data_IF_867975765820
#
_entry.id   IF_867975765820
#
_cell.length_a   1.000
_cell.length_b   1.000
_cell.length_c   1.000
_cell.angle_alpha   90.00
_cell.angle_beta   90.00
_cell.angle_gamma   90.00
#
_symmetry.space_group_name_H-M   'P 1'
#
loop_
_entity.id
_entity.type
_entity.pdbx_description
1 polymer ?
#
# COMPACT_ATOMS: atom_id res chain seq x y z
N UNK A 1 10.29 -15.36 -12.28
CA UNK A 1 9.21 -14.81 -11.17
C UNK A 1 7.90 -15.14 -12.30
N UNK A 2 6.90 -15.61 -11.37
CA UNK A 2 5.70 -15.79 -12.40
C UNK A 2 5.06 -13.90 -12.21
N UNK A 3 4.84 -13.75 -12.74
CA UNK A 3 4.22 -12.17 -12.48
C UNK A 3 2.65 -12.68 -11.46
N UNK A 4 2.62 -12.37 -10.03
CA UNK A 4 1.24 -12.31 -9.06
C UNK A 4 0.12 -11.59 -10.12
N UNK A 5 -0.44 -12.64 -10.26
CA UNK A 5 -2.10 -12.63 -10.70
C UNK A 5 -3.01 -11.98 -9.61
N UNK A 6 -3.29 -10.56 -9.20
CA UNK A 6 -3.80 -10.08 -8.62
C UNK A 6 -5.21 -10.74 -8.94
N UNK A 7 -5.63 -11.23 -7.62
CA UNK A 7 -7.12 -12.30 -7.63
C UNK A 7 -8.36 -11.27 -7.78
N UNK A 8 -9.42 -11.49 -8.81
CA UNK A 8 -10.50 -10.60 -9.11
C UNK A 8 -11.64 -11.03 -8.39
N UNK A 9 -11.73 -12.47 -7.50
CA UNK A 9 -12.84 -12.29 -6.88
C UNK A 9 -12.09 -12.21 -5.14
N UNK A 10 -13.39 -12.39 -4.18
CA UNK A 10 -13.35 -12.83 -2.64
C UNK A 10 -13.11 -13.62 -2.18
N UNK A 11 -13.48 -15.02 -3.01
CA UNK A 11 -12.85 -15.95 -2.95
C UNK A 11 -11.65 -16.22 -3.04
N UNK A 12 -10.98 -16.08 -4.27
CA UNK A 12 -9.83 -15.77 -4.80
C UNK A 12 -8.54 -15.43 -3.96
N UNK A 13 -9.03 -14.00 -3.53
CA UNK A 13 -8.39 -13.47 -3.04
C UNK A 13 -8.52 -13.74 -1.55
N UNK A 14 -9.48 -14.80 -0.77
CA UNK A 14 -9.29 -14.96 0.35
C UNK A 14 -8.33 -16.54 0.86
N UNK A 15 -8.75 -17.25 -0.28
CA UNK A 15 -7.62 -18.80 -0.49
C UNK A 15 -6.12 -17.70 -0.76
N UNK A 16 -5.88 -16.92 -1.70
CA UNK A 16 -4.71 -16.36 -1.23
C UNK A 16 -4.21 -15.82 0.21
N UNK A 17 -4.99 -14.97 0.66
CA UNK A 17 -4.58 -14.33 2.16
C UNK A 17 -4.27 -15.87 2.80
N UNK A 18 -4.96 -16.49 2.88
CA UNK A 18 -4.58 -18.21 3.56
C UNK A 18 -3.08 -18.62 3.40
N UNK A 19 -2.63 -18.83 2.04
CA UNK A 19 -1.29 -18.88 1.59
C UNK A 19 -0.60 -17.82 2.27
N UNK A 20 -0.82 -16.91 2.16
CA UNK A 20 0.15 -16.08 2.42
C UNK A 20 0.17 -16.00 4.10
N UNK A 21 -0.93 -16.29 4.27
CA UNK A 21 -0.40 -16.39 6.38
C UNK A 21 0.46 -17.41 7.06
N UNK A 22 0.50 -18.30 5.63
CA UNK A 22 1.34 -19.39 6.14
C UNK A 22 2.87 -19.25 5.60
N UNK A 23 3.40 -18.33 4.98
CA UNK A 23 4.45 -17.98 4.12
C UNK A 23 5.67 -17.36 5.57
N UNK A 24 6.90 -17.70 5.33
CA UNK A 24 7.58 -17.15 6.16
C UNK A 24 9.17 -16.97 5.04
N UNK A 25 9.01 -15.93 4.41
CA UNK A 25 10.06 -15.63 3.41
C UNK A 25 11.17 -15.03 4.15
N UNK A 26 12.59 -15.36 4.20
CA UNK A 26 13.90 -14.52 4.88
C UNK A 26 13.43 -13.32 5.66
N UNK A 27 13.95 -13.35 6.50
CA UNK A 27 13.96 -11.27 6.80
C UNK A 27 14.72 -10.35 6.28
N UNK A 28 14.43 -9.56 5.67
CA UNK A 28 15.18 -8.47 5.31
C UNK A 28 15.62 -7.47 6.60
N UNK A 29 16.65 -7.29 6.92
CA UNK A 29 17.44 -6.02 7.80
C UNK A 29 18.20 -4.73 7.93
N UNK A 30 17.44 -3.86 7.34
CA UNK A 30 18.53 -2.56 7.29
C UNK A 30 19.89 -2.46 7.56
N UNK A 31 20.79 -2.50 6.76
CA UNK A 31 22.21 -2.40 6.39
C UNK A 31 22.58 -1.31 5.50
N UNK A 32 23.69 -0.33 6.43
CA UNK A 32 23.78 0.35 5.54
C UNK A 32 23.03 1.84 5.20
N UNK A 33 22.83 2.49 4.40
CA UNK A 33 21.98 3.73 3.53
C UNK A 33 20.88 2.64 2.93
N UNK A 34 19.60 2.93 3.28
CA UNK A 34 18.46 1.98 2.76
C UNK A 34 17.37 3.29 2.12
N UNK A 35 16.66 2.68 1.42
CA UNK A 35 15.80 3.95 0.86
C UNK A 35 14.21 3.13 0.78
N UNK A 36 13.31 4.06 1.67
CA UNK A 36 12.14 4.35 1.93
C UNK A 36 11.10 4.65 0.80
N UNK A 37 10.71 3.84 0.21
CA UNK A 37 9.52 3.92 -0.66
C UNK A 37 8.56 4.19 0.03
N UNK A 38 7.47 4.63 -0.54
CA UNK A 38 5.79 4.74 -0.29
C UNK A 38 4.71 4.38 -0.96
N UNK A 39 4.06 4.18 -0.98
CA UNK A 39 2.94 4.44 -2.36
C UNK A 39 1.38 4.78 -1.61
N UNK A 40 0.52 4.93 -2.23
CA UNK A 40 -1.25 5.30 -1.93
C UNK A 40 -2.04 5.58 -3.11
N UNK A 41 -3.10 5.07 -2.94
CA UNK A 41 -4.42 5.09 -3.77
C UNK A 41 -5.57 6.01 -3.16
N UNK A 42 -5.75 7.07 -3.86
CA UNK A 42 -7.50 7.82 -3.36
C UNK A 42 -8.40 7.19 -4.96
N UNK A 43 -9.63 7.29 -4.57
CA UNK A 43 -10.99 7.16 -5.33
C UNK A 43 -11.03 9.00 -5.57
N UNK A 44 -12.25 9.03 -6.36
CA UNK A 44 -13.06 10.11 -7.00
C UNK A 44 -13.23 11.18 -5.27
N UNK A 45 -13.58 12.27 -5.60
CA UNK A 45 -14.36 13.26 -4.93
C UNK A 45 -15.74 12.63 -5.10
N UNK A 46 -16.36 13.17 -3.56
CA UNK A 46 -17.44 13.06 -3.51
C UNK A 46 -18.28 11.51 -3.32
N UNK A 47 -17.94 10.77 -3.74
CA UNK A 47 -18.72 9.33 -4.18
C UNK A 47 -18.80 8.77 -2.31
N UNK A 48 -20.13 9.28 -2.43
CA UNK A 48 -20.49 8.33 -0.90
C UNK A 48 -20.63 6.30 -1.12
N UNK A 49 -20.66 6.39 0.21
CA UNK A 49 -20.58 4.71 -0.12
C UNK A 49 -19.18 3.96 0.09
N UNK A 50 -19.10 2.38 -0.82
CA UNK A 50 -17.93 1.60 -0.52
C UNK A 50 -17.58 1.95 -2.06
N UNK A 51 -18.11 2.48 -2.67
CA UNK A 51 -17.61 2.70 -4.07
C UNK A 51 -17.89 1.25 -5.13
N UNK A 52 -17.60 1.22 -6.34
CA UNK A 52 -17.70 -0.33 -7.52
C UNK A 52 -16.24 -0.81 -7.63
N UNK A 53 -16.61 -1.64 -8.71
CA UNK A 53 -15.20 -2.25 -9.76
C UNK A 53 -15.27 -0.92 -10.87
N UNK A 54 -13.92 -1.33 -11.43
CA UNK A 54 -13.85 -0.42 -12.43
C UNK A 54 -13.71 1.50 -12.25
N UNK A 55 -14.50 1.88 -10.75
CA UNK A 55 -14.61 3.32 -10.41
C UNK A 55 -12.82 3.61 -10.77
N UNK A 56 -12.86 4.82 -10.92
CA UNK A 56 -11.19 5.62 -11.14
C UNK A 56 -10.89 5.46 -10.03
N UNK A 57 -9.20 5.11 -10.04
CA UNK A 57 -8.69 5.39 -8.80
C UNK A 57 -7.23 5.90 -9.47
N UNK A 58 -6.55 6.81 -8.07
CA UNK A 58 -5.30 7.37 -8.74
C UNK A 58 -4.01 7.05 -7.43
N UNK A 59 -3.22 5.80 -8.02
CA UNK A 59 -1.95 5.71 -7.25
C UNK A 59 -0.92 6.80 -7.48
N UNK A 60 0.00 6.62 -6.73
CA UNK A 60 1.35 7.07 -6.58
C UNK A 60 2.31 6.35 -6.17
N UNK A 61 3.45 5.79 -6.31
CA UNK A 61 4.32 5.34 -5.18
C UNK A 61 5.91 6.89 -5.51
N UNK A 62 6.62 6.41 -4.11
CA UNK A 62 7.91 7.40 -4.28
C UNK A 62 9.15 6.52 -3.83
N UNK A 63 10.27 7.06 -4.37
CA UNK A 63 11.28 6.56 -3.58
C UNK A 63 12.56 7.06 -3.35
N UNK A 64 12.79 8.02 -2.54
CA UNK A 64 13.63 9.46 -2.13
C UNK A 64 13.24 10.01 -2.90
N UNK A 65 13.75 10.58 -3.82
CA UNK A 65 13.61 11.75 -5.08
C UNK A 65 12.71 11.20 -6.53
N UNK A 66 12.40 10.55 -6.94
CA UNK A 66 11.89 10.00 -7.50
C UNK A 66 10.07 9.33 -7.06
N UNK A 67 9.21 9.51 -7.73
CA UNK A 67 7.59 9.40 -7.79
C UNK A 67 7.62 8.61 -9.31
N UNK A 68 6.40 8.36 -9.06
CA UNK A 68 5.66 7.63 -10.47
C UNK A 68 4.05 7.79 -10.12
N UNK A 69 2.92 8.76 -10.84
CA UNK A 69 1.77 8.59 -10.32
C UNK A 69 1.16 8.26 -11.65
N UNK A 70 0.08 7.77 -11.67
CA UNK A 70 -1.12 6.31 -12.41
C UNK A 70 -2.55 6.97 -12.49
N UNK A 71 -3.27 6.88 -13.23
CA UNK A 71 -4.91 6.56 -13.20
C UNK A 71 -5.23 5.13 -13.69
N UNK A 72 -5.96 4.30 -13.65
CA UNK A 72 -6.44 3.12 -13.41
C UNK A 72 -7.98 2.96 -12.77
N UNK A 73 -8.73 1.44 -12.89
CA UNK A 73 -9.79 1.17 -12.35
C UNK A 73 -9.41 0.06 -10.81
N UNK A 74 -9.98 0.64 -9.75
CA UNK A 74 -10.51 -0.26 -9.06
C UNK A 74 -11.07 -0.84 -9.06
N UNK A 75 -10.96 -2.35 -8.19
CA UNK A 75 -11.32 -3.83 -9.16
C UNK A 75 -12.11 -3.91 -8.25
N UNK A 76 -12.62 -3.49 -7.01
CA UNK A 76 -14.16 -3.75 -6.45
C UNK A 76 -14.34 -3.09 -5.41
N UNK A 77 -15.74 -2.81 -4.78
CA UNK A 77 -15.60 -2.42 -3.52
C UNK A 77 -15.23 -1.95 -2.23
N UNK A 78 -15.37 -1.04 -1.62
CA UNK A 78 -14.39 -1.56 -0.49
C UNK A 78 -15.15 -2.47 0.87
N UNK A 79 -14.82 -3.38 1.02
CA UNK A 79 -14.98 -4.06 2.54
C UNK A 79 -13.58 -4.47 2.85
N UNK A 80 -14.21 -4.65 4.56
CA UNK A 80 -13.27 -4.57 5.43
C UNK A 80 -12.63 -6.20 5.15
N UNK A 81 -11.24 -5.76 5.58
CA UNK A 81 -9.97 -7.06 5.07
C UNK A 81 -10.04 -7.62 3.75
N UNK A 82 -10.58 -7.16 2.86
CA UNK A 82 -10.41 -7.11 1.08
C UNK A 82 -10.01 -6.07 0.46
N UNK A 83 -9.37 -5.07 1.12
CA UNK A 83 -8.45 -4.24 0.28
C UNK A 83 -7.69 -4.47 -0.75
N UNK A 84 -7.04 -5.64 -0.33
CA UNK A 84 -6.05 -6.16 -1.93
C UNK A 84 -6.56 -6.02 -3.02
N UNK A 85 -8.26 -6.83 -3.37
CA UNK A 85 -9.36 -6.82 -4.09
C UNK A 85 -9.25 -5.55 -4.80
N UNK A 86 -9.52 -4.34 -4.00
CA UNK A 86 -9.59 -3.28 -4.88
C UNK A 86 -9.07 -1.82 -5.35
N UNK A 87 -7.58 -2.37 -4.38
CA UNK A 87 -6.66 -1.33 -4.51
C UNK A 87 -5.17 -2.74 -5.19
N UNK A 88 -4.78 -3.51 -4.91
CA UNK A 88 -3.60 -4.41 -5.02
C UNK A 88 -3.11 -3.99 -6.31
N UNK A 89 -3.50 -4.52 -7.51
CA UNK A 89 -3.00 -4.26 -8.86
C UNK A 89 -2.73 -2.67 -8.91
N UNK A 90 -3.78 -1.71 -8.90
CA UNK A 90 -3.15 -0.30 -9.22
C UNK A 90 -2.18 -0.07 -8.57
N UNK A 91 -2.27 -0.53 -7.02
CA UNK A 91 -0.45 0.52 -6.16
C UNK A 91 0.64 -0.34 -6.65
N UNK A 92 0.54 -1.66 -7.27
CA UNK A 92 1.73 -2.45 -7.93
C UNK A 92 2.00 -1.90 -9.01
N UNK A 93 1.17 -1.68 -9.65
CA UNK A 93 1.41 -0.82 -11.33
C UNK A 93 2.54 0.62 -10.60
N UNK A 94 2.03 1.13 -9.95
CA UNK A 94 2.60 2.66 -9.58
C UNK A 94 3.63 2.47 -8.74
N UNK A 95 4.18 1.53 -7.79
CA UNK A 95 5.49 0.53 -7.56
C UNK A 95 6.48 0.58 -8.78
N UNK A 96 6.10 -0.59 -9.48
CA UNK A 96 6.38 -0.77 -10.93
C UNK A 96 7.38 0.16 -12.22
N UNK A 97 6.62 1.51 -11.68
CA UNK A 97 6.26 2.46 -12.92
C UNK A 97 7.95 3.14 -12.08
N UNK A 98 8.25 3.20 -10.66
CA UNK A 98 8.89 4.27 -10.29
C UNK A 98 10.66 3.41 -11.38
N UNK A 99 10.98 4.66 -11.79
CA UNK A 99 12.78 4.67 -12.29
C UNK A 99 13.55 3.72 -11.12
N UNK A 100 13.48 3.98 -9.84
CA UNK A 100 14.42 3.32 -9.02
C UNK A 100 13.57 2.48 -7.71
N UNK A 101 13.69 1.53 -8.09
CA UNK A 101 12.92 0.58 -6.33
C UNK A 101 13.66 0.95 -4.98
N UNK A 102 12.60 0.98 -4.44
CA UNK A 102 12.79 1.44 -2.85
C UNK A 102 13.37 -0.02 -2.02
N UNK A 103 14.08 0.44 -0.93
CA UNK A 103 14.67 -0.85 -0.94
C UNK A 103 13.59 -1.82 0.13
N UNK A 104 12.80 -0.55 1.05
CA UNK A 104 11.37 -0.89 1.47
C UNK A 104 10.63 -0.10 1.12
N UNK A 105 9.07 -0.44 1.30
CA UNK A 105 7.80 0.20 0.95
C UNK A 105 7.09 0.34 2.19
N UNK A 106 6.96 1.47 2.21
CA UNK A 106 5.57 1.97 3.35
C UNK A 106 4.03 1.52 2.44
N UNK A 107 3.17 1.27 3.05
CA UNK A 107 1.64 0.91 2.38
C UNK A 107 0.82 1.68 3.37
N UNK A 108 -0.05 2.35 3.55
CA UNK A 108 -1.51 3.09 3.96
C UNK A 108 -2.07 1.88 4.51
N UNK A 109 -1.75 0.59 5.06
CA UNK A 109 -2.77 -0.79 4.74
C UNK A 109 -2.50 -1.37 5.85
N UNK A 110 -3.25 -2.65 6.82
CA UNK A 110 -2.35 -3.57 7.57
C UNK A 110 -1.75 -4.73 6.41
N UNK A 111 -0.63 -5.26 7.92
CA UNK A 111 -0.20 -6.12 7.46
C UNK A 111 -0.39 -7.79 8.05
N UNK A 112 0.45 -8.18 8.88
CA UNK A 112 0.08 -9.82 9.55
C UNK A 112 -0.82 -9.66 10.13
N UNK A 113 -1.03 -8.52 11.09
CA UNK A 113 -2.12 -8.05 12.28
C UNK A 113 -3.55 -7.99 11.56
N UNK A 114 -3.58 -8.52 10.21
CA UNK A 114 -4.80 -9.12 9.53
C UNK A 114 -5.67 -9.80 10.49
N UNK A 115 -7.18 -10.19 10.19
CA UNK A 115 -8.04 -11.27 10.47
C UNK A 115 -7.24 -12.73 10.16
N UNK A 116 -6.59 -12.60 8.88
CA UNK A 116 -6.45 -13.50 7.99
C UNK A 116 -5.06 -13.42 8.11
N UNK A 117 -4.27 -12.96 9.18
CA UNK A 117 -2.77 -12.66 8.78
C UNK A 117 -2.35 -12.25 7.48
N UNK A 118 -3.14 -11.59 6.39
CA UNK A 118 -2.27 -11.32 5.46
C UNK A 118 -3.09 -10.02 4.45
N UNK A 119 -2.91 -8.90 5.48
CA UNK A 119 -3.19 -7.37 4.89
C UNK A 119 -2.68 -6.98 3.71
N UNK A 120 -3.35 -6.06 2.65
CA UNK A 120 -2.56 -5.37 1.77
C UNK A 120 -1.44 -5.16 1.90
N UNK A 121 -0.35 -5.08 2.96
CA UNK A 121 0.65 -4.52 2.95
C UNK A 121 1.50 -6.04 2.65
N UNK A 122 1.53 -7.04 3.44
CA UNK A 122 1.63 -8.12 2.93
C UNK A 122 1.47 -9.04 1.21
N UNK A 123 0.31 -8.71 0.82
CA UNK A 123 -0.18 -8.83 -0.50
C UNK A 123 1.16 -8.08 -1.25
N UNK A 124 1.29 -7.10 -0.89
CA UNK A 124 2.10 -5.88 -1.71
C UNK A 124 3.43 -6.50 -1.95
N UNK A 125 4.00 -6.45 -1.01
CA UNK A 125 5.23 -7.11 -0.89
C UNK A 125 5.75 -8.50 -1.39
N UNK A 126 5.05 -9.24 -1.49
CA UNK A 126 4.88 -10.85 -1.92
C UNK A 126 4.50 -10.51 -3.50
N UNK A 127 4.30 -10.04 -3.71
CA UNK A 127 3.68 -9.40 -5.39
C UNK A 127 5.44 -9.02 -5.94
N UNK A 128 5.66 -8.01 -5.41
CA UNK A 128 6.68 -6.93 -5.81
C UNK A 128 8.31 -7.57 -5.23
N UNK A 129 8.18 -8.90 -4.45
CA UNK A 129 9.08 -9.53 -4.14
C UNK A 129 10.31 -8.01 -3.58
N UNK A 130 9.27 -7.15 -2.68
CA UNK A 130 9.82 -6.24 -1.80
C UNK A 130 9.62 -6.50 -0.47
N UNK A 131 10.30 -5.78 0.82
CA UNK A 131 10.37 -5.70 2.47
C UNK A 131 9.19 -4.66 2.10
N UNK A 132 8.01 -4.69 3.09
CA UNK A 132 7.05 -3.73 3.28
C UNK A 132 6.89 -3.59 4.71
N UNK A 133 6.26 -2.78 5.11
CA UNK A 133 5.44 -2.14 6.01
C UNK A 133 4.32 -1.39 6.10
N UNK A 134 2.96 -1.71 6.80
CA UNK A 134 1.65 -1.39 6.82
C UNK A 134 2.11 -0.11 7.47
N UNK A 135 1.34 0.64 7.61
CA UNK A 135 1.33 1.88 8.46
C UNK A 135 -0.46 2.37 8.23
N UNK A 136 -1.04 2.38 9.41
CA UNK A 136 -2.85 2.64 9.39
C UNK A 136 -3.02 3.70 10.53
N UNK A 137 -4.07 4.37 10.32
CA UNK A 137 -4.67 5.26 11.51
C UNK A 137 -5.45 4.99 12.28
N UNK A 138 -6.15 3.55 12.38
CA UNK A 138 -6.93 2.88 13.03
C UNK A 138 -6.39 1.33 13.50
N UNK A 139 -6.44 0.57 14.02
CA UNK A 139 -6.24 -0.96 14.39
C UNK A 139 -7.55 -1.43 13.73
N UNK A 140 -7.84 -2.69 12.83
CA UNK A 140 -8.32 -3.60 11.96
C UNK A 140 -8.42 -4.61 13.02
N UNK A 141 -7.39 -5.27 13.17
CA UNK A 141 -7.57 -6.33 14.40
C UNK A 141 -6.12 -6.70 15.46
N UNK A 142 -6.53 -6.81 16.66
CA UNK A 142 -4.97 -6.51 17.65
C UNK A 142 -4.72 -8.20 17.58
N UNK A 143 -3.42 -8.60 16.60
CA UNK A 143 -3.03 -9.40 16.31
C UNK A 143 -1.41 -9.33 16.66
N UNK A 144 -0.68 -10.06 16.14
CA UNK A 144 1.11 -9.80 16.72
C UNK A 144 1.81 -9.33 15.61
N UNK A 145 2.80 -8.86 15.57
CA UNK A 145 3.26 -7.63 15.08
C UNK A 145 2.94 -6.28 14.63
N UNK A 146 2.40 -5.77 15.46
CA UNK A 146 1.59 -4.64 15.74
C UNK A 146 2.61 -4.04 16.67
N UNK A 147 2.77 -2.38 16.36
CA UNK A 147 3.48 -1.32 17.30
C UNK A 147 2.85 0.08 17.25
N UNK A 148 1.95 0.68 18.36
CA UNK A 148 1.18 2.27 18.23
C UNK A 148 2.63 3.50 18.62
N UNK A 149 2.56 3.91 17.33
CA UNK A 149 3.49 5.12 17.46
C UNK A 149 3.03 5.88 18.67
N UNK A 150 3.99 7.13 19.29
CA UNK A 150 3.73 8.27 19.59
C UNK A 150 2.83 8.91 19.53
N UNK A 151 2.48 9.45 18.17
CA UNK A 151 1.82 10.37 17.60
C UNK A 151 0.70 9.36 17.21
N UNK A 152 0.24 8.07 17.53
CA UNK A 152 -1.31 7.43 17.42
C UNK A 152 -1.21 6.78 16.26
N UNK A 153 -0.22 6.18 15.40
CA UNK A 153 -0.11 5.75 13.97
C UNK A 153 -0.27 4.23 14.57
N UNK A 154 -0.54 3.05 13.67
CA UNK A 154 -0.49 1.66 13.81
C UNK A 154 0.66 1.66 13.03
N UNK A 155 1.69 0.63 13.23
CA UNK A 155 2.63 0.05 12.49
C UNK A 155 2.54 -1.27 12.31
N UNK A 156 2.87 -1.89 11.35
CA UNK A 156 2.13 -3.62 10.89
C UNK A 156 4.02 -4.32 10.04
N UNK A 157 4.06 -5.34 11.03
CA UNK A 157 5.18 -6.03 10.35
C UNK A 157 4.10 -6.49 9.02
N UNK A 158 5.18 -6.62 7.97
CA UNK A 158 4.47 -7.86 6.85
C UNK A 158 5.50 -8.17 5.77
N UNK A 159 5.60 -8.17 4.18
CA UNK A 159 6.62 -9.22 4.11
C UNK A 159 7.90 -8.38 4.53
N UNK A 160 8.71 -9.71 4.65
CA UNK A 160 10.02 -9.88 4.98
C UNK A 160 10.64 -8.76 6.19
N UNK A 161 9.53 -8.54 7.08
CA UNK A 161 9.74 -7.71 7.97
C UNK A 161 9.24 -7.85 9.38
N UNK A 162 9.86 -7.72 10.55
CA UNK A 162 9.67 -7.97 12.01
C UNK A 162 8.98 -6.59 11.96
N UNK A 163 7.99 -6.55 13.70
CA UNK A 163 8.03 -5.49 14.27
C UNK A 163 9.07 -4.36 14.59
N UNK A 164 9.65 -4.56 15.05
CA UNK A 164 11.31 -4.20 15.08
C UNK A 164 11.94 -3.55 14.26
N UNK A 165 12.10 -4.22 12.68
CA UNK A 165 12.16 -3.35 11.74
C UNK A 165 11.38 -2.32 10.89
N UNK A 166 10.00 -2.59 11.02
CA UNK A 166 9.50 -2.22 10.94
C UNK A 166 8.82 -0.69 11.55
N UNK A 167 8.99 -0.83 12.93
CA UNK A 167 9.55 0.43 13.59
C UNK A 167 10.52 1.34 13.65
N UNK A 168 11.81 0.63 13.56
CA UNK A 168 13.15 1.21 13.23
C UNK A 168 12.71 1.79 11.22
N UNK A 169 12.01 1.20 10.55
CA UNK A 169 12.36 2.07 9.23
C UNK A 169 11.24 3.36 9.64
N UNK A 170 10.00 3.18 9.87
CA UNK A 170 9.06 4.46 10.40
C UNK A 170 9.58 5.00 11.04
N UNK A 171 10.58 5.21 11.92
CA UNK A 171 11.30 6.29 12.87
C UNK A 171 12.00 6.70 11.68
N UNK A 172 12.90 5.95 11.01
CA UNK A 172 13.90 7.05 10.40
C UNK A 172 13.49 8.04 9.20
N UNK A 173 11.71 7.86 8.92
CA UNK A 173 11.35 8.83 7.71
C UNK A 173 10.10 9.29 8.25
N UNK A 174 9.63 9.75 9.72
CA UNK A 174 8.86 10.29 10.42
C UNK A 174 9.12 11.28 10.91
N UNK A 175 9.95 11.90 11.05
CA UNK A 175 10.67 12.96 12.03
C UNK A 175 9.81 13.50 12.56
N UNK A 176 9.40 14.58 13.00
CA UNK A 176 8.51 15.49 14.08
C UNK A 176 7.01 15.11 13.64
N UNK A 177 6.83 14.67 12.21
CA UNK A 177 4.87 14.44 12.02
C UNK A 177 4.50 13.69 12.30
N UNK A 178 3.34 13.18 12.42
CA UNK A 178 2.45 12.12 12.42
C UNK A 178 2.65 11.14 11.53
N UNK A 179 2.63 11.73 10.04
CA UNK A 179 2.98 10.67 9.80
C UNK A 179 3.67 11.05 8.44
N UNK A 180 4.72 9.42 8.42
CA UNK A 180 5.94 9.28 7.36
C UNK A 180 5.94 10.33 6.20
N UNK A 181 7.08 10.83 6.16
CA UNK A 181 7.37 11.72 5.25
C UNK A 181 6.90 11.05 3.74
N UNK A 182 7.87 9.85 3.00
CA UNK A 182 7.12 9.19 2.02
C UNK A 182 5.76 8.97 1.61
N UNK A 183 5.13 8.84 2.66
CA UNK A 183 3.42 8.28 2.83
C UNK A 183 2.99 9.22 2.42
N UNK A 184 2.82 10.67 2.69
CA UNK A 184 2.41 11.92 2.57
C UNK A 184 2.62 12.38 1.72
N UNK A 185 3.89 12.15 1.01
CA UNK A 185 4.35 12.40 -0.65
C UNK A 185 3.58 11.68 -1.69
N UNK A 186 3.60 9.99 -1.65
CA UNK A 186 2.68 9.35 -1.95
C UNK A 186 1.13 9.89 -2.23
N UNK A 187 0.67 10.22 -0.70
CA UNK A 187 -0.63 10.71 -0.98
C UNK A 187 -0.88 12.01 -2.22
N UNK A 188 -0.10 12.95 -1.60
CA UNK A 188 -0.12 14.41 -1.71
C UNK A 188 -0.06 13.91 -3.86
N UNK A 189 0.81 13.28 -4.42
CA UNK A 189 0.97 12.75 -5.86
C UNK A 189 -0.08 12.55 -6.19
N UNK A 190 -0.79 11.08 -5.38
CA UNK A 190 -1.84 10.42 -5.65
C UNK A 190 -3.43 11.98 -5.91
N UNK A 191 -3.54 12.54 -5.14
CA UNK A 191 -4.42 13.68 -5.01
C UNK A 191 -4.22 14.79 -6.31
N UNK A 192 -2.81 14.70 -6.32
CA UNK A 192 -2.39 15.75 -7.66
C UNK A 192 -2.87 15.05 -9.01
N UNK A 193 -3.11 14.15 -9.21
CA UNK A 193 -3.06 13.67 -10.43
C UNK A 193 -4.37 12.46 -10.51
N UNK A 194 -5.57 13.29 -9.51
CA UNK A 194 -6.60 13.03 -9.46
C UNK A 194 -7.36 14.46 -9.64
N UNK A 195 -6.33 15.42 -9.17
CA UNK A 195 -7.23 16.77 -9.87
C UNK A 195 -6.43 17.34 -10.66
N UNK A 196 -5.70 16.80 -11.67
CA UNK A 196 -5.43 16.85 -12.91
C UNK A 196 -6.50 16.50 -13.60
N UNK A 197 -7.15 15.34 -13.45
CA UNK A 197 -7.58 14.25 -14.24
C UNK A 197 -9.40 15.05 -13.99
N UNK A 198 -9.27 15.40 -12.76
CA UNK A 198 -10.97 16.43 -12.63
C UNK A 198 -10.84 17.50 -13.66
N UNK A 199 -9.85 18.21 -13.89
CA UNK A 199 -9.48 19.37 -14.90
C UNK A 199 -9.64 19.63 -16.41
N UNK A 200 -9.30 18.22 -16.89
CA UNK A 200 -9.07 17.90 -18.58
C UNK A 200 -10.61 18.30 -18.37
N UNK A 201 -10.35 18.73 -19.90
CA UNK A 201 -12.07 18.86 -20.46
C UNK A 201 -12.18 17.45 -21.27
N UNK A 202 -13.83 17.49 -21.21
CA UNK A 202 -13.85 15.89 -21.61
C UNK A 202 -13.62 16.29 -23.07
N UNK A 203 -13.24 15.10 -23.57
CA UNK A 203 -13.34 15.03 -25.22
C UNK A 203 -14.64 15.24 -25.75
N UNK A 204 -14.64 16.36 -27.15
CA UNK A 204 -15.62 16.71 -27.57
C UNK A 204 -16.15 15.42 -28.05
N UNK A 205 -17.54 14.85 -28.24
CA UNK A 205 -18.13 13.86 -28.91
C UNK A 205 -17.65 14.33 -30.12
N UNK A 206 -17.13 13.05 -30.87
CA UNK A 206 -16.97 12.97 -31.87
C UNK A 206 -18.17 12.47 -33.02
#
# INVERSE_FOLDING_TARGET
MLAAHWPTTSEALQALQDELSRLQPPPWRPAGDYRVGAVFVCGPRGSAGAGSAGQPGWAAAVSGRAWAALAGGLGAAYEPGLLALREGELLERAVRALPEAPDVLLVDATGRDHPRRAGLALHLGWALDLPTVGVTRRLLYDGEGVWRTPSGLWIHAAWRTDVETAQEVVSSVSGRVRTPAPLREARRLARSARSYSDSMPNPAPG
#
